data_IF_333213711824
#
_entry.id   IF_333213711824
#
_cell.length_a   1.000
_cell.length_b   1.000
_cell.length_c   1.000
_cell.angle_alpha   90.00
_cell.angle_beta   90.00
_cell.angle_gamma   90.00
#
_symmetry.space_group_name_H-M   'P 1'
#
loop_
_entity.id
_entity.type
_entity.pdbx_description
1 polymer ?
#
# COMPACT_ATOMS: atom_id res chain seq x y z
N UNK A 1 -11.00 -6.12 15.06
CA UNK A 1 -11.89 -6.53 14.02
C UNK A 1 -13.37 -5.82 13.72
N UNK A 2 -13.91 -6.00 15.10
CA UNK A 2 -15.46 -5.42 15.52
C UNK A 2 -15.45 -3.44 15.46
N UNK A 3 -14.78 -3.45 15.56
CA UNK A 3 -14.44 -2.14 15.57
C UNK A 3 -14.18 -1.03 14.22
N UNK A 4 -13.59 -1.90 13.51
CA UNK A 4 -13.57 -1.33 12.59
C UNK A 4 -14.83 -1.43 11.33
N UNK A 5 -15.48 -2.53 11.54
CA UNK A 5 -16.86 -3.10 10.73
C UNK A 5 -17.67 -2.00 11.54
N UNK A 6 -17.58 -1.76 12.53
CA UNK A 6 -18.82 -0.96 13.13
C UNK A 6 -17.99 1.27 12.54
N UNK A 7 -16.97 1.35 12.45
CA UNK A 7 -16.44 2.50 11.40
C UNK A 7 -17.20 2.66 10.19
N UNK A 8 -16.49 1.35 9.63
CA UNK A 8 -17.13 1.59 8.23
C UNK A 8 -18.76 1.13 7.94
N UNK A 9 -19.39 0.89 9.04
CA UNK A 9 -20.53 1.43 8.20
C UNK A 9 -21.22 2.60 8.96
N UNK A 10 -21.10 3.45 9.95
CA UNK A 10 -20.66 4.66 10.41
C UNK A 10 -20.46 5.50 9.00
N UNK A 11 -19.60 5.32 8.36
CA UNK A 11 -18.82 6.06 7.34
C UNK A 11 -19.92 5.92 5.73
N UNK A 12 -20.45 4.66 6.05
CA UNK A 12 -21.50 4.52 4.93
C UNK A 12 -23.01 5.10 5.13
N UNK A 13 -23.00 5.73 6.35
CA UNK A 13 -24.59 6.06 6.75
C UNK A 13 -25.39 4.93 7.35
N UNK A 14 -24.54 3.49 7.40
CA UNK A 14 -25.47 2.00 7.62
C UNK A 14 -25.62 2.33 9.49
N UNK A 15 -26.46 1.73 9.75
CA UNK A 15 -27.08 1.12 11.45
C UNK A 15 -25.96 0.46 11.45
N UNK A 16 -25.33 -0.07 12.78
CA UNK A 16 -23.61 -0.88 12.42
C UNK A 16 -24.53 -2.34 13.28
N UNK A 17 -26.25 -2.38 14.01
CA UNK A 17 -26.41 -3.61 13.49
C UNK A 17 -26.83 -4.61 13.16
N UNK A 18 -26.48 -3.52 11.66
CA UNK A 18 -27.65 -4.44 10.61
C UNK A 18 -26.35 -4.49 9.94
N UNK A 19 -25.36 -4.06 9.76
CA UNK A 19 -24.06 -4.22 9.07
C UNK A 19 -22.93 -5.20 9.17
N UNK A 20 -23.34 -6.40 8.73
CA UNK A 20 -22.63 -7.86 9.17
C UNK A 20 -21.01 -7.81 8.52
N UNK A 21 -20.46 -8.92 9.22
CA UNK A 21 -19.00 -8.86 9.20
C UNK A 21 -18.71 -9.49 7.31
N UNK A 22 -19.79 -10.07 6.69
CA UNK A 22 -19.79 -10.14 5.22
C UNK A 22 -20.03 -9.20 4.46
N UNK A 23 -20.46 -8.00 4.80
CA UNK A 23 -20.78 -7.20 4.20
C UNK A 23 -19.86 -5.95 4.06
N UNK A 24 -19.12 -6.35 5.95
CA UNK A 24 -17.78 -5.24 5.73
C UNK A 24 -16.76 -6.11 4.88
N UNK A 25 -16.77 -7.42 4.48
CA UNK A 25 -15.41 -8.48 3.64
C UNK A 25 -15.75 -7.47 2.75
N UNK A 26 -16.71 -7.62 2.17
CA UNK A 26 -17.31 -6.79 0.73
C UNK A 26 -17.03 -5.69 0.32
N UNK A 27 -17.76 -4.60 1.39
CA UNK A 27 -16.86 -2.69 1.60
C UNK A 27 -15.78 -3.00 1.23
N UNK A 28 -14.73 -3.74 2.14
CA UNK A 28 -13.06 -3.55 2.14
C UNK A 28 -12.76 -3.68 1.43
N UNK A 29 -13.21 -4.98 -0.43
CA UNK A 29 -12.33 -5.58 -1.16
C UNK A 29 -13.16 -4.29 -2.36
N UNK A 30 -13.89 -4.25 -2.11
CA UNK A 30 -14.61 -2.65 -3.06
C UNK A 30 -13.43 -1.42 -3.06
N UNK A 31 -13.08 -1.71 -1.41
CA UNK A 31 -12.01 -0.16 -1.25
C UNK A 31 -11.17 -0.43 -1.71
N UNK A 32 -10.23 -1.57 -1.49
CA UNK A 32 -8.85 -2.01 -1.61
C UNK A 32 -9.11 -2.25 -3.30
N UNK A 33 -10.34 -2.40 -4.33
CA UNK A 33 -9.75 -1.93 -5.98
C UNK A 33 -10.05 -0.58 -5.79
N UNK A 34 -10.72 0.18 -5.52
CA UNK A 34 -10.82 1.38 -6.02
C UNK A 34 -9.43 2.31 -5.43
N UNK A 35 -8.79 1.72 -4.18
CA UNK A 35 -7.36 2.25 -4.06
C UNK A 35 -6.35 1.69 -5.03
N UNK A 36 -6.59 0.38 -5.47
CA UNK A 36 -5.57 0.18 -6.26
C UNK A 36 -5.43 0.61 -8.02
N UNK A 37 -7.01 1.15 -8.11
CA UNK A 37 -7.10 1.63 -9.35
C UNK A 37 -6.58 3.14 -9.34
N UNK A 38 -6.96 4.04 -8.08
CA UNK A 38 -6.15 5.34 -7.57
C UNK A 38 -4.89 5.24 -7.91
N UNK A 39 -3.89 4.54 -7.33
CA UNK A 39 -2.81 4.37 -7.42
C UNK A 39 -2.16 4.18 -8.56
N UNK A 40 -2.12 3.05 -9.53
CA UNK A 40 -2.41 2.78 -11.16
C UNK A 40 -2.32 3.82 -11.62
N UNK A 41 -4.06 4.90 -11.85
CA UNK A 41 -3.51 6.22 -12.66
C UNK A 41 -2.77 7.27 -12.22
N UNK A 42 -2.33 7.05 -11.12
CA UNK A 42 -1.71 8.10 -10.68
C UNK A 42 -0.20 7.66 -11.43
N UNK A 43 0.49 6.25 -11.22
CA UNK A 43 1.55 6.18 -11.55
C UNK A 43 1.45 5.72 -13.48
N UNK A 44 0.86 5.71 -13.87
CA UNK A 44 0.49 5.66 -15.31
C UNK A 44 0.43 7.21 -16.34
N UNK A 45 0.48 8.56 -15.10
CA UNK A 45 0.96 9.53 -15.62
C UNK A 45 2.36 9.56 -15.31
N UNK A 46 2.91 9.31 -14.55
CA UNK A 46 4.71 9.11 -14.15
C UNK A 46 5.55 8.56 -14.90
N UNK A 47 4.95 7.10 -15.11
CA UNK A 47 6.09 5.85 -15.61
C UNK A 47 5.86 6.09 -17.06
N UNK A 48 6.39 6.25 -17.94
CA UNK A 48 5.96 6.21 -19.78
C UNK A 48 6.95 4.94 -20.40
N UNK A 49 6.47 3.73 -20.67
CA UNK A 49 7.05 2.43 -20.66
C UNK A 49 7.91 1.26 -19.70
N UNK A 50 6.87 0.57 -18.87
CA UNK A 50 7.12 -0.13 -18.32
C UNK A 50 8.16 -1.41 -18.68
N UNK A 51 9.36 -1.49 -18.03
CA UNK A 51 9.88 -2.37 -18.42
C UNK A 51 10.66 -3.54 -17.26
N UNK A 52 10.88 -4.78 -17.54
CA UNK A 52 10.74 -5.94 -16.29
C UNK A 52 12.21 -5.68 -15.06
N UNK A 53 13.29 -5.27 -16.12
CA UNK A 53 14.01 -4.68 -15.55
C UNK A 53 14.27 -3.20 -14.36
N UNK A 54 13.13 -2.42 -14.57
CA UNK A 54 12.50 -1.22 -13.56
C UNK A 54 12.91 -2.18 -11.89
N UNK A 55 13.34 -0.94 -11.63
CA UNK A 55 13.36 -1.48 -9.85
C UNK A 55 12.03 -0.64 -9.07
N UNK A 56 11.88 -1.18 -8.53
CA UNK A 56 10.54 -0.36 -7.51
C UNK A 56 11.00 -0.75 -5.87
N UNK A 57 11.30 0.59 -5.13
CA UNK A 57 11.80 0.62 -4.00
C UNK A 57 10.61 0.20 -3.20
N UNK A 58 9.86 -0.37 -2.07
CA UNK A 58 8.95 -0.66 -1.48
C UNK A 58 9.54 -0.14 0.01
N UNK A 59 8.30 0.84 0.55
CA UNK A 59 8.54 0.81 2.26
C UNK A 59 7.50 1.08 2.81
N UNK A 60 7.65 0.76 4.17
CA UNK A 60 6.10 1.50 4.77
C UNK A 60 5.10 0.35 4.95
N UNK A 61 3.78 0.90 5.35
CA UNK A 61 2.39 0.25 5.68
C UNK A 61 1.89 -0.16 4.40
N UNK A 62 1.92 0.43 3.63
CA UNK A 62 1.73 0.14 2.30
C UNK A 62 1.92 -0.98 1.08
N UNK A 63 2.95 -1.30 1.61
CA UNK A 63 3.56 -2.98 0.30
C UNK A 63 2.73 -3.51 0.08
N UNK A 64 1.54 -4.00 0.76
CA UNK A 64 0.33 -5.04 0.29
C UNK A 64 -0.56 -4.31 -0.58
N UNK A 65 -0.63 -3.63 -1.09
CA UNK A 65 -1.35 -2.45 -1.50
C UNK A 65 -0.39 -2.18 -2.83
N UNK A 66 0.76 -1.94 -3.02
CA UNK A 66 1.74 -1.75 -3.66
C UNK A 66 1.71 -2.77 -4.81
N UNK A 67 1.86 -3.77 -4.21
CA UNK A 67 2.19 -5.26 -4.84
C UNK A 67 1.14 -5.38 -5.60
N UNK A 68 -0.17 -5.28 -4.78
CA UNK A 68 -1.60 -5.37 -5.95
C UNK A 68 -1.70 -4.42 -7.11
N UNK A 69 -0.86 -3.45 -7.06
CA UNK A 69 -0.79 -2.26 -7.97
C UNK A 69 -0.42 -2.58 -9.15
N UNK A 70 1.06 -3.36 -9.10
CA UNK A 70 2.03 -4.21 -9.96
C UNK A 70 1.20 -5.34 -10.26
N UNK A 71 0.65 -6.03 -9.67
CA UNK A 71 -0.06 -7.39 -10.38
C UNK A 71 -1.15 -7.11 -10.96
N UNK A 72 -2.04 -5.73 -10.61
CA UNK A 72 -3.19 -5.43 -11.50
C UNK A 72 -2.96 -4.80 -12.55
N UNK A 73 -1.74 -4.09 -12.70
CA UNK A 73 -1.06 -3.22 -13.78
C UNK A 73 -0.41 -4.72 -15.02
N UNK A 74 0.18 -6.09 -14.47
CA UNK A 74 0.56 -6.60 -15.15
C UNK A 74 1.81 -6.44 -15.34
N UNK A 75 2.74 -5.64 -14.71
CA UNK A 75 4.47 -5.39 -14.73
C UNK A 75 4.85 -5.71 -13.41
N UNK A 76 6.01 -6.88 -13.60
CA UNK A 76 6.71 -7.46 -12.79
C UNK A 76 7.88 -6.96 -12.86
N UNK A 77 8.40 -5.50 -12.40
CA UNK A 77 9.75 -4.96 -11.77
C UNK A 77 10.38 -5.82 -10.43
N UNK A 78 11.77 -5.83 -10.54
CA UNK A 78 12.62 -6.17 -9.95
C UNK A 78 12.27 -5.37 -8.92
N UNK A 79 11.76 -6.02 -7.18
CA UNK A 79 10.91 -5.38 -6.47
C UNK A 79 12.14 -5.56 -4.97
N UNK A 80 12.31 -4.00 -4.66
CA UNK A 80 13.45 -4.00 -3.76
C UNK A 80 12.48 -3.91 -1.98
N UNK A 81 12.07 -4.44 -0.96
CA UNK A 81 11.28 -4.75 -0.33
C UNK A 81 12.77 -4.08 0.56
N UNK A 82 12.34 -3.11 1.30
CA UNK A 82 12.95 -2.16 2.56
C UNK A 82 12.84 -3.11 4.21
N UNK A 83 11.26 -3.68 4.05
CA UNK A 83 11.19 -4.41 5.23
C UNK A 83 11.90 -5.58 5.30
N UNK A 84 12.16 -6.25 4.07
CA UNK A 84 13.23 -7.47 3.95
C UNK A 84 14.62 -7.16 4.41
N UNK A 85 14.87 -5.85 3.98
CA UNK A 85 16.47 -5.57 3.88
C UNK A 85 17.11 -5.13 5.23
N UNK A 86 16.25 -4.16 6.12
CA UNK A 86 16.46 -3.08 7.26
C UNK A 86 15.33 -3.71 8.40
N UNK A 87 14.52 -4.82 7.70
CA UNK A 87 13.40 -4.70 8.49
C UNK A 87 11.99 -4.02 9.12
N UNK A 88 11.09 -4.77 8.97
CA UNK A 88 9.78 -4.16 9.20
C UNK A 88 9.55 -2.59 10.53
N UNK A 89 10.36 -2.49 11.11
CA UNK A 89 10.51 -1.31 12.36
C UNK A 89 11.18 -0.08 11.21
N UNK A 90 12.17 -0.41 11.00
CA UNK A 90 12.82 0.86 10.12
C UNK A 90 12.16 1.09 8.94
N UNK A 91 11.50 -0.08 8.12
CA UNK A 91 10.67 0.21 6.98
C UNK A 91 9.56 0.93 7.41
N UNK A 92 9.11 0.86 8.28
CA UNK A 92 7.61 1.86 8.66
C UNK A 92 8.03 3.33 8.67
N UNK A 93 9.63 3.42 9.67
CA UNK A 93 9.81 4.81 9.20
C UNK A 93 11.06 5.30 8.18
N UNK A 94 11.09 4.44 7.64
CA UNK A 94 11.96 4.82 6.50
C UNK A 94 12.46 6.06 5.80
N UNK A 95 11.86 7.38 6.10
CA UNK A 95 12.36 8.77 5.50
C UNK A 95 13.27 9.06 6.78
N UNK A 96 13.03 8.00 8.23
CA UNK A 96 13.88 8.84 9.55
C UNK A 96 14.97 8.56 9.23
N UNK A 97 15.08 6.71 9.03
CA UNK A 97 16.23 5.93 8.93
C UNK A 97 17.32 6.71 7.81
N UNK A 98 16.46 7.21 7.03
CA UNK A 98 17.19 7.01 5.77
C UNK A 98 18.21 8.63 5.49
N UNK A 99 17.78 9.35 6.31
CA UNK A 99 18.31 10.86 6.90
C UNK A 99 19.34 10.35 7.65
N UNK A 100 18.94 9.47 9.26
CA UNK A 100 20.19 9.00 9.59
C UNK A 100 21.36 8.87 8.82
N UNK A 101 21.31 8.06 7.79
CA UNK A 101 22.14 6.85 7.44
C UNK A 101 23.07 8.12 6.12
N UNK A 102 22.31 9.04 5.71
CA UNK A 102 22.60 10.36 5.26
C UNK A 102 23.61 10.85 6.04
N UNK A 103 22.51 11.46 7.03
CA UNK A 103 24.34 11.92 8.04
C UNK A 103 25.29 11.52 8.44
N UNK A 104 25.39 9.99 8.16
CA UNK A 104 26.58 9.27 8.53
C UNK A 104 27.73 9.05 7.56
N UNK A 105 27.15 9.39 6.53
CA UNK A 105 28.13 9.40 5.43
C UNK A 105 28.70 10.74 4.97
N UNK A 106 27.83 11.97 5.29
CA UNK A 106 28.72 13.28 5.12
C UNK A 106 29.60 13.70 6.44
N UNK A 107 29.32 13.39 7.68
CA UNK A 107 30.35 13.33 9.04
C UNK A 107 31.33 12.63 8.81
#
# INVERSE_FOLDING_TARGET
>A
RDAARIRMARSMLLEPASFTFADAIEAATAIADSQTRLIQNAMESMIQNLLPEDHVVLSGQGEMLARRVLDYMNWDPQIVSLKEIVGADLSRVAPAHAVAKIAQQIL
#
